data_IF_557563091105
#
_entry.id   IF_557563091105
#
_cell.length_a   1.000
_cell.length_b   1.000
_cell.length_c   1.000
_cell.angle_alpha   90.00
_cell.angle_beta   90.00
_cell.angle_gamma   90.00
#
_symmetry.space_group_name_H-M   'P 1'
#
loop_
_entity.id
_entity.type
_entity.pdbx_description
1 polymer ?
#
# COMPACT_ATOMS: atom_id res chain seq x y z
N UNK A 1 -10.97 -19.10 11.56
CA UNK A 1 -9.79 -19.20 11.28
C UNK A 1 -8.95 -19.57 10.59
N UNK A 2 -8.14 -19.59 9.41
CA UNK A 2 -7.53 -20.77 8.45
C UNK A 2 -6.27 -20.65 9.56
N UNK A 3 -5.87 -21.88 9.98
CA UNK A 3 -4.32 -22.26 10.37
C UNK A 3 -3.36 -21.68 9.57
N UNK A 4 -2.38 -21.16 9.70
CA UNK A 4 -1.28 -20.23 8.85
C UNK A 4 -0.24 -21.34 9.10
N UNK A 5 0.55 -22.54 8.51
CA UNK A 5 1.42 -23.72 8.85
C UNK A 5 2.27 -22.65 7.64
N UNK A 6 3.99 -22.43 8.61
CA UNK A 6 4.95 -21.48 8.07
C UNK A 6 5.67 -22.24 7.56
N UNK A 7 5.89 -23.53 8.09
CA UNK A 7 7.00 -24.71 8.05
C UNK A 7 6.81 -26.51 8.04
N UNK A 8 5.30 -26.42 7.40
CA UNK A 8 5.58 -27.85 6.42
C UNK A 8 6.07 -28.52 5.67
N UNK A 9 6.60 -29.73 6.40
CA UNK A 9 7.62 -30.18 5.67
C UNK A 9 8.98 -30.71 5.92
N UNK A 10 9.06 -29.45 6.83
CA UNK A 10 10.30 -28.78 6.77
C UNK A 10 11.38 -30.13 7.87
N UNK A 11 12.32 -30.13 7.89
CA UNK A 11 13.15 -31.58 8.68
C UNK A 11 14.73 -30.61 8.78
N UNK A 12 15.32 -30.93 10.14
CA UNK A 12 16.61 -30.27 10.52
C UNK A 12 16.32 -28.84 11.19
N UNK A 13 15.17 -28.34 11.23
CA UNK A 13 15.36 -26.80 11.59
C UNK A 13 15.98 -26.41 12.99
N UNK A 14 16.87 -25.46 13.12
CA UNK A 14 17.35 -25.07 14.11
C UNK A 14 17.35 -23.31 14.02
N UNK A 15 16.20 -23.17 15.18
CA UNK A 15 16.36 -21.81 15.35
C UNK A 15 16.44 -21.09 16.50
N UNK A 16 17.63 -21.12 17.14
CA UNK A 16 18.23 -20.60 18.24
C UNK A 16 17.69 -18.99 18.69
N UNK A 17 16.92 -18.55 19.42
CA UNK A 17 16.94 -17.24 20.12
C UNK A 17 16.44 -16.61 18.95
N UNK A 18 15.53 -17.11 17.96
CA UNK A 18 15.15 -16.40 16.59
C UNK A 18 13.38 -15.76 17.04
N UNK A 19 12.90 -15.14 16.30
CA UNK A 19 11.61 -14.95 16.25
C UNK A 19 10.73 -15.24 14.90
N UNK A 20 9.89 -16.06 14.70
CA UNK A 20 9.35 -16.09 13.62
C UNK A 20 7.91 -15.56 13.46
N UNK A 21 7.75 -14.63 12.49
CA UNK A 21 6.43 -14.17 12.16
C UNK A 21 5.86 -14.26 10.66
N UNK A 22 4.71 -15.04 10.79
CA UNK A 22 3.87 -15.06 9.15
C UNK A 22 3.94 -14.02 8.67
N UNK A 23 3.95 -13.33 7.68
CA UNK A 23 3.70 -12.06 7.25
C UNK A 23 1.81 -11.98 6.96
N UNK A 24 1.04 -13.06 6.82
CA UNK A 24 -0.13 -12.74 6.84
C UNK A 24 -0.19 -11.55 8.55
N UNK A 25 0.06 -11.99 9.27
CA UNK A 25 0.05 -11.75 10.90
C UNK A 25 0.55 -10.31 10.90
N UNK A 26 1.53 -9.97 10.16
CA UNK A 26 2.02 -8.49 10.49
C UNK A 26 1.62 -7.91 9.81
N UNK A 27 1.10 -8.45 8.45
CA UNK A 27 -0.03 -7.28 7.53
C UNK A 27 -1.91 -6.70 8.15
N UNK A 28 -1.97 -7.78 9.02
CA UNK A 28 -3.45 -7.83 9.93
C UNK A 28 -2.72 -7.01 11.11
N UNK A 29 -1.65 -6.68 11.31
CA UNK A 29 -1.32 -5.46 12.49
C UNK A 29 -1.31 -4.30 12.14
N UNK A 30 -1.08 -3.82 10.91
CA UNK A 30 -0.92 -3.00 10.35
C UNK A 30 -1.85 -2.06 10.14
N UNK A 31 -3.01 -2.89 9.60
CA UNK A 31 -4.32 -2.51 9.48
C UNK A 31 -5.49 -2.16 10.94
N UNK A 32 -4.91 -2.95 11.79
CA UNK A 32 -6.07 -3.35 13.34
C UNK A 32 -5.77 -1.87 14.53
N UNK A 33 -4.10 -1.27 14.11
CA UNK A 33 -3.17 -0.69 15.00
C UNK A 33 -3.67 1.16 14.41
N UNK A 34 -4.79 1.40 14.60
CA UNK A 34 -5.27 2.47 14.05
C UNK A 34 -6.20 3.52 15.38
N UNK A 35 -6.46 2.25 16.22
CA UNK A 35 -7.45 2.26 17.47
C UNK A 35 -6.69 2.74 18.36
N UNK A 36 -5.71 2.67 19.50
CA UNK A 36 -5.26 3.11 20.44
C UNK A 36 -3.87 2.52 20.54
N UNK A 37 -2.81 3.57 20.32
CA UNK A 37 -1.64 3.53 21.36
C UNK A 37 -1.18 4.99 21.13
N UNK A 38 -1.28 5.31 22.61
CA UNK A 38 -0.73 6.99 23.59
C UNK A 38 0.59 5.71 24.19
N UNK A 39 1.73 5.88 23.56
CA UNK A 39 3.04 5.60 24.04
C UNK A 39 4.17 6.80 23.63
N UNK A 40 3.82 7.66 24.59
CA UNK A 40 4.88 8.90 24.38
C UNK A 40 6.24 8.69 23.82
N UNK A 41 6.63 9.39 22.46
CA UNK A 41 8.21 9.81 22.62
C UNK A 41 9.06 8.59 21.80
N UNK A 42 8.60 8.17 20.84
CA UNK A 42 8.92 7.27 19.49
C UNK A 42 8.42 8.00 18.06
N UNK A 43 8.86 8.93 17.56
CA UNK A 43 7.92 9.36 16.36
C UNK A 43 8.07 8.28 15.20
N UNK A 44 6.88 7.97 14.96
CA UNK A 44 6.59 7.01 14.29
C UNK A 44 6.61 7.59 12.93
N UNK A 45 7.43 7.47 12.24
CA UNK A 45 7.68 7.84 10.63
C UNK A 45 6.88 7.21 9.83
N UNK A 46 5.38 7.78 9.14
CA UNK A 46 4.95 7.14 8.13
C UNK A 46 5.46 6.44 6.96
N UNK A 47 5.10 5.06 7.02
CA UNK A 47 6.09 4.45 5.81
C UNK A 47 5.20 5.29 4.23
N UNK A 48 4.47 5.76 3.87
CA UNK A 48 3.77 6.78 3.20
C UNK A 48 3.25 8.30 3.65
N UNK A 49 3.96 9.61 3.08
CA UNK A 49 2.96 10.90 3.51
C UNK A 49 1.81 10.70 3.03
N UNK A 50 1.18 11.42 4.17
CA UNK A 50 -0.86 11.19 4.22
C UNK A 50 -1.23 12.23 2.63
N UNK A 51 -2.09 11.35 2.59
CA UNK A 51 -2.71 12.29 1.67
C UNK A 51 -3.31 13.92 1.55
N UNK A 52 -2.52 14.68 1.08
CA UNK A 52 -3.01 16.47 1.37
C UNK A 52 -4.40 16.54 1.04
N UNK A 53 -5.42 16.92 2.40
CA UNK A 53 -6.51 17.46 2.19
C UNK A 53 -6.51 18.58 0.85
N UNK A 54 -5.51 19.69 0.55
CA UNK A 54 -4.81 20.54 0.18
C UNK A 54 -4.13 20.36 -1.12
N UNK A 55 -4.01 19.39 -1.23
CA UNK A 55 -3.88 19.04 -3.16
C UNK A 55 -4.73 19.24 -4.12
N UNK A 56 -4.56 20.57 -4.72
CA UNK A 56 -5.63 21.46 -5.72
C UNK A 56 -5.21 20.93 -6.60
N UNK A 57 -5.45 21.10 -7.81
CA UNK A 57 -5.14 20.95 -9.51
C UNK A 57 -4.86 19.63 -9.88
N UNK A 58 -4.57 19.72 -11.06
CA UNK A 58 -4.29 18.46 -11.78
C UNK A 58 -5.01 17.02 -11.86
N UNK A 59 -5.82 17.58 -12.26
CA UNK A 59 -7.59 16.87 -12.10
C UNK A 59 -7.62 15.99 -13.99
N UNK A 60 -7.28 16.88 -14.38
CA UNK A 60 -6.81 16.12 -15.91
C UNK A 60 -5.81 14.85 -16.15
N UNK A 61 -4.63 15.11 -15.10
CA UNK A 61 -3.54 13.91 -14.66
C UNK A 61 -4.45 12.89 -14.34
N UNK A 62 -5.37 13.00 -12.98
CA UNK A 62 -5.88 12.15 -12.68
C UNK A 62 -6.73 11.65 -13.15
N UNK A 63 -7.60 12.20 -13.79
CA UNK A 63 -8.72 11.25 -14.99
C UNK A 63 -7.89 10.64 -16.29
N UNK A 64 -6.82 10.96 -16.81
CA UNK A 64 -5.73 10.21 -17.51
C UNK A 64 -5.76 8.97 -16.87
N UNK A 65 -4.96 8.54 -15.48
CA UNK A 65 -4.82 7.71 -14.70
C UNK A 65 -5.86 6.90 -14.34
N UNK A 66 -6.98 7.63 -14.30
CA UNK A 66 -8.36 6.64 -13.68
C UNK A 66 -8.97 6.17 -14.83
N UNK A 67 -8.49 6.57 -16.56
CA UNK A 67 -8.98 5.92 -17.46
C UNK A 67 -8.33 4.69 -17.88
N UNK A 68 -6.70 4.97 -18.02
CA UNK A 68 -5.88 4.19 -18.13
C UNK A 68 -5.55 2.94 -17.22
N UNK A 69 -6.55 3.10 -15.78
CA UNK A 69 -6.33 1.91 -14.85
C UNK A 69 -7.44 1.15 -14.83
N UNK A 70 -8.77 2.27 -14.94
CA UNK A 70 -10.21 1.69 -15.09
C UNK A 70 -10.77 1.03 -15.96
N UNK A 71 -10.22 1.40 -17.14
CA UNK A 71 -10.85 0.77 -18.56
C UNK A 71 -10.37 -0.46 -18.48
N UNK A 72 -11.31 -1.55 -18.21
CA UNK A 72 -12.09 -2.73 -18.45
C UNK A 72 -11.77 -2.89 -20.12
N UNK A 73 -10.32 -3.41 -20.38
CA UNK A 73 -10.52 -4.58 -21.39
C UNK A 73 -10.93 -5.35 -21.59
N UNK A 74 -12.21 -5.94 -22.20
CA UNK A 74 -12.95 -7.23 -22.32
C UNK A 74 -11.56 -7.97 -22.34
N UNK A 75 -11.08 -8.09 -22.38
CA UNK A 75 -9.36 -9.29 -22.25
C UNK A 75 -10.04 -10.28 -21.67
N UNK A 76 -10.19 -11.77 -21.89
CA UNK A 76 -9.97 -12.78 -20.54
C UNK A 76 -8.60 -12.88 -19.74
N UNK A 77 -7.34 -11.87 -20.20
CA UNK A 77 -6.59 -11.86 -18.87
C UNK A 77 -6.67 -10.40 -19.28
N UNK A 78 -6.49 -9.97 -17.79
CA UNK A 78 -6.24 -8.63 -17.05
C UNK A 78 -5.05 -8.67 -17.29
N UNK A 79 -4.11 -8.18 -18.48
CA UNK A 79 -2.64 -7.74 -18.01
C UNK A 79 -2.35 -6.70 -17.09
N UNK A 80 -1.55 -6.93 -16.78
CA UNK A 80 -0.35 -5.85 -15.71
C UNK A 80 -0.14 -4.74 -16.72
N UNK A 81 -0.93 -3.23 -15.93
CA UNK A 81 -0.80 -1.92 -16.59
C UNK A 81 -0.05 -1.09 -15.75
N UNK A 82 0.81 -0.60 -16.77
CA UNK A 82 1.87 0.86 -15.98
C UNK A 82 1.79 2.21 -16.82
N UNK A 83 2.28 3.18 -15.61
CA UNK A 83 1.65 4.36 -16.04
C UNK A 83 2.78 5.53 -15.47
N UNK A 84 3.76 5.65 -16.53
CA UNK A 84 4.76 7.14 -15.82
C UNK A 84 4.35 8.45 -15.93
N UNK A 85 4.33 8.72 -14.52
CA UNK A 85 4.59 10.20 -13.80
C UNK A 85 5.48 10.55 -13.86
N UNK A 86 6.05 11.61 -14.80
CA UNK A 86 7.64 12.27 -14.47
C UNK A 86 7.05 14.17 -14.15
N UNK A 87 8.55 14.70 -13.86
CA UNK A 87 8.61 15.91 -13.73
C UNK A 87 9.46 16.75 -12.59
N UNK A 88 9.24 17.81 -12.19
CA UNK A 88 10.26 18.21 -11.11
C UNK A 88 9.71 17.97 -10.34
N UNK A 89 10.89 18.12 -8.93
CA UNK A 89 10.88 17.82 -7.64
C UNK A 89 9.68 18.72 -7.28
N UNK A 90 8.94 17.88 -5.84
CA UNK A 90 7.90 18.95 -5.23
C UNK A 90 6.53 19.48 -5.75
N UNK A 91 6.67 18.69 -7.55
CA UNK A 91 5.44 19.30 -8.18
C UNK A 91 4.41 18.38 -7.69
N UNK A 92 4.25 17.52 -6.60
CA UNK A 92 3.30 16.86 -6.30
C UNK A 92 3.08 15.20 -6.92
N UNK A 93 4.10 14.64 -7.48
CA UNK A 93 4.00 13.66 -8.45
C UNK A 93 3.15 12.31 -7.51
N UNK A 94 3.98 12.11 -6.07
CA UNK A 94 3.59 11.32 -4.90
C UNK A 94 1.81 11.67 -4.38
N UNK A 95 1.50 12.87 -4.55
CA UNK A 95 0.48 13.21 -4.06
C UNK A 95 -1.16 12.88 -5.07
N UNK A 96 -0.84 13.02 -6.02
CA UNK A 96 -1.03 12.94 -7.39
C UNK A 96 -1.74 10.82 -7.56
N UNK A 97 -0.32 10.61 -6.96
CA UNK A 97 -0.59 9.11 -6.61
C UNK A 97 -2.00 8.45 -5.55
N UNK A 98 -1.15 9.56 -4.53
CA UNK A 98 -2.05 9.35 -3.39
C UNK A 98 -3.86 9.57 -3.26
N UNK A 99 -3.66 10.93 -4.03
CA UNK A 99 -5.50 10.87 -4.64
C UNK A 99 -6.04 10.02 -5.09
N UNK A 100 -5.07 9.61 -6.27
CA UNK A 100 -5.96 8.82 -7.46
C UNK A 100 -6.00 7.42 -6.30
N UNK A 101 -5.68 6.87 -5.39
CA UNK A 101 -6.08 5.61 -5.08
C UNK A 101 -7.32 6.21 -3.73
N UNK A 102 -7.38 7.32 -3.04
CA UNK A 102 -8.16 7.62 -2.44
C UNK A 102 -9.07 8.16 -3.23
N UNK A 103 -9.56 8.74 -4.62
CA UNK A 103 -11.04 8.31 -5.33
C UNK A 103 -10.99 7.04 -5.99
N UNK A 104 -10.24 6.07 -6.00
CA UNK A 104 -10.63 5.14 -6.41
C UNK A 104 -11.41 4.07 -5.28
N UNK A 105 -11.09 4.29 -4.30
CA UNK A 105 -11.27 3.38 -2.55
C UNK A 105 -12.94 3.58 -2.45
N UNK A 106 -13.45 4.63 -3.00
CA UNK A 106 -15.26 5.51 -2.72
C UNK A 106 -15.69 4.02 -3.53
#
# INVERSE_FOLDING_TARGET
>A
MAETHVLTGARNVVLPNSTVNAAGTMVNNIHHNYGNRTTSGDAIIPLTPNPSSRFTGRTEIIAKLKEHFMTDTNDSVRRRKFFLLYGMGGIGKTQICLKLIEEMSD
#
